data_IF_739233754263
#
_entry.id   IF_739233754263
#
_cell.length_a   1.000
_cell.length_b   1.000
_cell.length_c   1.000
_cell.angle_alpha   90.00
_cell.angle_beta   90.00
_cell.angle_gamma   90.00
#
_symmetry.space_group_name_H-M   'P 1'
#
loop_
_entity.id
_entity.type
_entity.pdbx_description
1 polymer ?
#
# COMPACT_ATOMS: atom_id res chain seq x y z
N UNK A 1 17.33 -5.68 -31.13
CA UNK A 1 17.61 -5.17 -33.22
C UNK A 1 16.22 -4.11 -32.36
N UNK A 2 17.05 -2.93 -32.35
CA UNK A 2 16.64 -1.80 -32.52
C UNK A 2 16.10 -0.94 -33.89
N UNK A 3 15.30 -0.36 -34.75
CA UNK A 3 15.02 -0.09 -35.68
C UNK A 3 15.32 1.76 -35.71
N UNK A 4 16.38 1.90 -36.35
CA UNK A 4 16.59 4.17 -36.49
C UNK A 4 15.73 4.58 -36.31
N UNK A 5 15.07 5.09 -35.33
CA UNK A 5 14.28 6.30 -35.12
C UNK A 5 15.27 7.55 -36.02
N UNK A 6 14.83 7.54 -36.83
CA UNK A 6 15.62 9.15 -38.03
C UNK A 6 16.37 9.90 -37.05
N UNK A 7 17.79 9.99 -36.67
CA UNK A 7 17.89 10.43 -35.83
C UNK A 7 18.46 12.24 -36.42
N UNK A 8 18.61 12.26 -37.64
CA UNK A 8 18.52 13.55 -38.63
C UNK A 8 17.68 14.33 -38.38
N UNK A 9 16.40 13.89 -38.19
CA UNK A 9 15.12 15.27 -38.12
C UNK A 9 14.89 15.21 -36.96
N UNK A 10 15.37 14.37 -36.05
CA UNK A 10 15.18 15.04 -34.68
C UNK A 10 16.35 16.08 -34.12
N UNK A 11 17.60 15.97 -34.69
CA UNK A 11 18.70 16.91 -34.67
C UNK A 11 18.11 18.16 -34.95
N UNK A 12 17.42 17.88 -36.21
CA UNK A 12 17.12 19.49 -36.69
C UNK A 12 16.01 20.44 -36.04
N UNK A 13 15.74 19.50 -34.30
CA UNK A 13 14.46 20.45 -34.04
C UNK A 13 13.04 20.02 -33.76
N UNK A 14 12.64 18.72 -34.82
CA UNK A 14 11.32 18.52 -35.04
C UNK A 14 10.90 17.37 -33.43
N UNK A 15 10.00 17.57 -33.09
CA UNK A 15 9.16 17.30 -31.78
C UNK A 15 8.25 16.09 -32.30
N UNK A 16 7.60 16.61 -33.54
CA UNK A 16 5.84 15.67 -33.41
C UNK A 16 6.13 15.18 -35.12
N UNK A 17 6.57 13.85 -35.54
CA UNK A 17 6.24 13.14 -36.72
C UNK A 17 5.33 12.41 -37.75
N UNK A 18 5.43 12.45 -38.85
CA UNK A 18 4.04 11.98 -39.53
C UNK A 18 5.14 11.56 -40.85
N UNK A 19 3.91 10.69 -41.37
CA UNK A 19 4.38 9.86 -42.77
C UNK A 19 3.51 9.80 -44.00
N UNK A 20 4.52 10.16 -45.10
CA UNK A 20 3.55 10.54 -46.34
C UNK A 20 4.03 9.31 -47.37
N UNK A 21 3.31 8.41 -48.25
CA UNK A 21 3.57 7.81 -49.40
C UNK A 21 3.75 8.71 -50.65
N UNK A 22 4.74 8.62 -51.37
CA UNK A 22 4.78 9.24 -52.31
C UNK A 22 5.10 8.18 -53.41
N UNK A 23 4.82 8.25 -55.01
CA UNK A 23 4.95 7.09 -55.23
C UNK A 23 5.79 5.56 -55.09
N UNK A 24 4.81 5.14 -54.20
CA UNK A 24 5.34 4.48 -53.30
C UNK A 24 6.84 4.15 -52.37
N UNK A 25 7.26 5.34 -52.11
CA UNK A 25 8.61 5.48 -50.95
C UNK A 25 7.92 6.42 -49.96
N UNK A 26 7.97 5.56 -48.28
CA UNK A 26 7.35 6.34 -47.53
C UNK A 26 8.42 7.30 -46.90
N UNK A 27 8.23 9.02 -47.06
CA UNK A 27 8.82 9.85 -46.51
C UNK A 27 8.01 10.62 -45.11
N UNK A 28 9.27 10.82 -44.33
CA UNK A 28 8.58 11.14 -42.57
C UNK A 28 9.34 12.68 -43.15
N UNK A 29 8.04 13.54 -41.95
CA UNK A 29 8.19 15.08 -41.84
C UNK A 29 8.00 15.24 -40.23
N UNK A 30 8.60 16.08 -40.14
CA UNK A 30 8.65 16.79 -38.61
C UNK A 30 8.32 18.45 -38.64
N UNK A 31 7.56 18.62 -37.24
CA UNK A 31 7.10 19.94 -36.83
C UNK A 31 7.50 20.18 -35.38
N UNK A 32 7.19 21.11 -35.44
CA UNK A 32 7.48 21.69 -34.24
C UNK A 32 6.49 21.15 -32.95
N UNK A 33 5.22 21.26 -33.04
CA UNK A 33 4.30 20.85 -32.32
C UNK A 33 3.22 20.45 -33.06
N UNK A 34 2.08 19.47 -31.84
CA UNK A 34 1.24 18.69 -32.65
C UNK A 34 0.07 19.37 -33.53
N UNK A 35 -0.12 20.39 -33.12
CA UNK A 35 -1.32 21.05 -34.00
C UNK A 35 -0.90 21.27 -34.90
N UNK A 36 0.46 21.54 -35.01
CA UNK A 36 1.31 22.20 -36.56
C UNK A 36 0.98 21.01 -37.43
N UNK A 37 1.14 19.55 -37.00
CA UNK A 37 1.48 18.41 -37.80
C UNK A 37 -0.11 18.43 -38.13
N UNK A 38 -0.85 18.18 -37.25
CA UNK A 38 -2.45 18.08 -38.17
C UNK A 38 -2.87 18.82 -38.83
N UNK A 39 -2.64 20.09 -39.09
CA UNK A 39 -3.05 20.84 -40.22
C UNK A 39 -2.21 20.39 -41.65
N UNK A 40 -0.73 20.26 -41.36
CA UNK A 40 -0.30 19.45 -42.22
C UNK A 40 -0.42 18.52 -42.75
N UNK A 41 -0.97 17.60 -42.09
CA UNK A 41 -1.61 16.44 -42.29
C UNK A 41 -2.97 16.25 -43.05
N UNK A 42 -3.75 17.43 -42.69
CA UNK A 42 -5.14 17.30 -43.27
C UNK A 42 -4.63 18.77 -44.73
N UNK A 43 -3.78 19.36 -44.68
CA UNK A 43 -3.71 20.05 -46.09
C UNK A 43 -2.94 19.60 -46.91
N UNK A 44 -2.57 18.31 -46.72
CA UNK A 44 -1.52 17.39 -47.82
C UNK A 44 -3.10 16.32 -48.24
N UNK A 45 -3.76 15.42 -47.22
CA UNK A 45 -4.45 15.32 -47.76
C UNK A 45 -5.68 15.50 -48.51
N UNK A 46 -6.02 17.05 -48.32
CA UNK A 46 -6.66 17.26 -49.92
C UNK A 46 -6.32 17.90 -50.75
N UNK A 47 -5.02 18.36 -50.76
CA UNK A 47 -4.12 18.08 -52.02
C UNK A 47 -3.97 17.11 -52.43
N UNK A 48 -3.60 16.04 -52.02
CA UNK A 48 -3.54 14.70 -52.72
C UNK A 48 -4.58 13.61 -52.84
N UNK A 49 -6.04 13.88 -52.37
CA UNK A 49 -7.03 12.80 -52.45
C UNK A 49 -6.64 11.89 -52.07
N UNK A 50 -6.03 11.67 -51.36
CA UNK A 50 -5.76 9.66 -51.24
C UNK A 50 -6.84 9.56 -50.15
N UNK A 51 -7.39 7.85 -50.93
CA UNK A 51 -8.45 7.37 -49.97
C UNK A 51 -8.26 7.75 -48.63
N UNK A 52 -7.47 6.94 -48.54
CA UNK A 52 -6.82 6.80 -46.81
C UNK A 52 -6.00 8.05 -46.53
N UNK A 53 -6.58 8.74 -45.42
CA UNK A 53 -6.10 9.63 -44.26
C UNK A 53 -4.84 8.52 -43.67
N UNK A 54 -3.60 9.34 -43.54
CA UNK A 54 -2.39 9.44 -42.89
C UNK A 54 -2.55 9.40 -41.57
N UNK A 55 -2.74 7.93 -40.83
CA UNK A 55 -3.05 7.95 -39.60
C UNK A 55 -1.66 8.30 -39.16
N UNK A 56 -1.48 8.86 -37.83
CA UNK A 56 -0.49 9.18 -37.17
C UNK A 56 0.15 7.97 -36.47
N UNK A 57 1.80 7.91 -36.97
CA UNK A 57 2.25 6.74 -36.20
C UNK A 57 1.60 6.66 -34.42
N UNK A 58 1.37 5.91 -34.00
CA UNK A 58 1.03 5.67 -32.32
C UNK A 58 2.39 6.49 -31.68
N UNK A 59 2.39 7.21 -31.06
CA UNK A 59 3.90 7.84 -30.27
C UNK A 59 4.68 6.47 -29.91
N UNK A 60 5.52 6.13 -29.74
CA UNK A 60 6.90 5.67 -29.25
C UNK A 60 6.36 4.19 -30.09
N UNK A 61 6.37 3.64 -30.89
CA UNK A 61 7.51 2.62 -30.97
C UNK A 61 7.41 1.02 -30.94
N UNK A 62 6.28 0.81 -30.87
CA UNK A 62 5.74 -0.75 -31.17
C UNK A 62 4.51 -1.04 -32.08
N UNK A 63 5.08 -2.61 -33.04
CA UNK A 63 4.42 -2.61 -34.34
C UNK A 63 2.91 -3.28 -33.54
N UNK A 64 1.74 -2.44 -34.07
CA UNK A 64 0.57 -3.18 -33.81
C UNK A 64 0.15 -3.73 -35.16
N UNK A 65 0.37 -5.28 -34.85
CA UNK A 65 -1.00 -6.36 -36.18
C UNK A 65 -2.23 -5.62 -36.41
N UNK A 66 -2.01 -5.27 -37.73
CA UNK A 66 -3.12 -4.74 -38.33
C UNK A 66 -4.51 -6.03 -38.20
N UNK A 67 -5.22 -5.73 -37.12
CA UNK A 67 -6.48 -6.75 -37.83
C UNK A 67 -7.46 -5.93 -38.63
N UNK A 68 -7.29 -6.34 -39.70
CA UNK A 68 -8.52 -6.15 -41.02
C UNK A 68 -9.95 -6.07 -40.35
N UNK A 69 -10.89 -5.15 -40.37
CA UNK A 69 -12.46 -5.42 -41.00
C UNK A 69 -12.92 -6.04 -41.65
N UNK A 70 -12.69 -7.03 -42.26
CA UNK A 70 -13.52 -7.79 -43.12
C UNK A 70 -13.58 -8.94 -42.93
N UNK A 71 -14.32 -9.61 -41.77
CA UNK A 71 -15.73 -10.53 -42.13
C UNK A 71 -16.68 -10.95 -40.93
N UNK A 72 -17.86 -10.40 -41.61
CA UNK A 72 -19.12 -10.59 -40.87
C UNK A 72 -19.24 -12.01 -41.05
N UNK A 73 -19.85 -12.34 -39.37
CA UNK A 73 -20.17 -13.93 -39.28
C UNK A 73 -19.91 -15.44 -39.72
N UNK A 74 -20.18 -16.01 -38.82
CA UNK A 74 -20.85 -16.60 -38.00
C UNK A 74 -21.21 -17.52 -37.17
N UNK A 75 -22.20 -17.27 -36.06
CA UNK A 75 -22.97 -18.00 -34.61
C UNK A 75 -21.92 -18.42 -33.70
N UNK A 76 -22.14 -17.91 -32.56
CA UNK A 76 -22.87 -18.26 -31.49
C UNK A 76 -23.70 -17.36 -30.96
N UNK A 77 -25.11 -17.31 -30.45
CA UNK A 77 -25.98 -16.23 -29.53
C UNK A 77 -25.90 -16.84 -28.34
N UNK A 78 -25.42 -15.92 -27.28
CA UNK A 78 -25.45 -15.92 -25.62
C UNK A 78 -24.41 -15.64 -24.74
N UNK A 79 -23.31 -14.87 -24.98
CA UNK A 79 -22.47 -14.17 -24.52
C UNK A 79 -22.06 -12.65 -24.35
N UNK A 80 -22.11 -11.99 -25.68
CA UNK A 80 -21.60 -10.73 -25.88
C UNK A 80 -22.91 -9.62 -25.87
N UNK A 81 -23.90 -9.41 -25.80
CA UNK A 81 -24.54 -8.57 -25.49
C UNK A 81 -24.05 -7.59 -23.88
N UNK A 82 -24.01 -8.75 -23.04
CA UNK A 82 -23.88 -7.72 -21.68
C UNK A 82 -22.59 -7.29 -21.67
N UNK A 83 -21.37 -7.58 -22.16
CA UNK A 83 -19.91 -6.99 -22.26
C UNK A 83 -20.23 -5.92 -22.86
N UNK A 84 -20.30 -5.72 -23.95
CA UNK A 84 -20.79 -4.29 -25.16
C UNK A 84 -21.36 -3.30 -24.27
N UNK A 85 -22.41 -3.72 -23.49
CA UNK A 85 -23.39 -2.74 -22.51
C UNK A 85 -22.29 -2.13 -21.46
N UNK A 86 -21.96 -3.17 -20.69
CA UNK A 86 -20.95 -2.41 -19.65
C UNK A 86 -19.36 -2.26 -20.08
N UNK A 87 -18.66 -2.20 -21.14
CA UNK A 87 -18.04 -1.30 -21.86
C UNK A 87 -18.36 0.03 -22.26
N UNK A 88 -19.75 0.38 -22.56
CA UNK A 88 -19.86 1.66 -23.11
C UNK A 88 -20.40 1.98 -22.06
N UNK A 89 -21.04 1.20 -20.80
CA UNK A 89 -20.95 2.41 -18.89
C UNK A 89 -19.68 2.71 -18.71
N UNK A 90 -18.88 1.64 -18.79
CA UNK A 90 -17.26 1.70 -18.30
C UNK A 90 -16.87 3.31 -19.24
N UNK A 91 -17.04 3.27 -20.09
CA UNK A 91 -15.92 4.03 -20.95
C UNK A 91 -16.54 5.88 -21.15
N UNK A 92 -18.47 5.71 -20.38
CA UNK A 92 -18.92 6.54 -20.11
C UNK A 92 -18.73 7.22 -18.89
N UNK A 93 -17.89 6.42 -17.88
CA UNK A 93 -17.35 6.59 -16.80
C UNK A 93 -15.80 6.88 -16.38
N UNK A 94 -15.16 7.55 -17.64
CA UNK A 94 -13.76 7.94 -17.86
C UNK A 94 -12.47 6.99 -18.08
N UNK A 95 -13.36 5.31 -17.96
CA UNK A 95 -12.36 4.05 -17.88
C UNK A 95 -11.30 3.85 -19.04
N UNK A 96 -11.88 4.53 -19.72
CA UNK A 96 -10.87 4.79 -21.37
C UNK A 96 -9.67 5.83 -20.76
N UNK A 97 -9.91 6.70 -19.82
CA UNK A 97 -8.43 7.41 -19.72
C UNK A 97 -7.27 6.55 -19.20
N UNK A 98 -7.63 5.54 -18.24
CA UNK A 98 -7.02 4.44 -17.26
C UNK A 98 -6.48 3.28 -18.08
N UNK A 99 -7.11 2.86 -19.26
CA UNK A 99 -6.35 1.78 -20.19
C UNK A 99 -5.32 2.93 -21.45
N UNK A 100 -5.94 3.73 -21.12
CA UNK A 100 -4.79 4.43 -22.31
C UNK A 100 -3.68 4.87 -21.31
N UNK A 101 -3.50 4.95 -20.15
CA UNK A 101 -2.23 5.48 -19.52
C UNK A 101 -1.12 4.11 -19.48
N UNK A 102 -0.29 5.21 -20.23
CA UNK A 102 1.25 3.94 -19.85
C UNK A 102 1.84 3.52 -18.65
N UNK A 103 1.29 2.51 -18.41
CA UNK A 103 2.03 1.84 -17.29
C UNK A 103 3.34 1.93 -16.52
N UNK A 104 4.34 2.49 -17.37
CA UNK A 104 5.54 2.66 -16.66
C UNK A 104 5.80 3.92 -15.99
N UNK A 105 4.77 4.93 -16.80
CA UNK A 105 5.11 6.56 -16.27
C UNK A 105 4.12 6.45 -15.11
N UNK A 106 3.25 5.53 -14.04
CA UNK A 106 2.95 6.00 -13.25
C UNK A 106 3.73 5.02 -11.42
N UNK A 107 3.43 5.89 -10.58
CA UNK A 107 4.04 5.67 -9.47
C UNK A 107 3.45 4.32 -9.14
N UNK A 108 3.58 2.67 -9.00
CA UNK A 108 3.03 1.74 -8.89
C UNK A 108 3.43 1.41 -7.91
N UNK A 109 3.98 2.37 -6.80
CA UNK A 109 4.41 2.01 -5.31
C UNK A 109 3.22 2.64 -4.74
N UNK A 110 2.63 4.11 -4.99
CA UNK A 110 1.71 4.57 -4.48
C UNK A 110 0.09 3.97 -4.66
N UNK A 111 -0.25 3.57 -6.10
CA UNK A 111 -0.85 2.67 -6.28
C UNK A 111 -1.24 1.26 -5.96
N UNK A 112 -0.22 0.81 -6.04
CA UNK A 112 -0.15 -0.07 -4.55
C UNK A 112 -0.35 -0.38 -3.58
N UNK A 113 -0.07 0.80 -2.81
CA UNK A 113 -0.40 1.64 -1.59
C UNK A 113 -2.00 1.12 -1.69
N UNK A 114 -2.58 2.45 -2.43
CA UNK A 114 -3.80 2.21 -2.40
C UNK A 114 -4.63 1.19 -2.90
N UNK A 115 -4.14 0.01 -3.21
CA UNK A 115 -4.37 -1.42 -3.20
C UNK A 115 -4.71 -1.93 -2.17
N UNK A 116 -3.18 -2.13 -2.07
CA UNK A 116 -2.97 -3.00 -1.08
C UNK A 116 -4.05 -2.60 0.74
N UNK A 117 -4.19 -1.11 1.19
CA UNK A 117 -5.03 0.01 1.83
C UNK A 117 -6.71 -0.45 1.64
N UNK A 118 -6.71 -0.50 0.33
CA UNK A 118 -8.91 -1.19 0.25
C UNK A 118 -8.93 -2.38 0.34
N UNK A 119 -7.87 -3.25 -0.12
CA UNK A 119 -7.94 -4.83 -0.04
C UNK A 119 -7.76 -5.48 1.79
N UNK A 120 -7.11 -4.48 2.16
CA UNK A 120 -7.07 -4.64 3.67
C UNK A 120 -8.34 -4.06 4.39
N UNK A 121 -8.74 -3.01 4.37
CA UNK A 121 -10.22 -2.58 4.43
C UNK A 121 -11.05 -3.22 4.09
N UNK A 122 -11.72 -4.27 3.16
CA UNK A 122 -12.57 -4.98 2.70
C UNK A 122 -12.16 -5.95 3.98
N UNK A 123 -11.31 -6.79 4.08
CA UNK A 123 -10.89 -7.70 3.92
C UNK A 123 -11.73 -7.32 6.01
N UNK A 124 -10.93 -6.38 6.57
CA UNK A 124 -11.40 -6.11 7.78
C UNK A 124 -12.72 -6.12 8.16
N UNK A 125 -13.49 -6.22 7.69
CA UNK A 125 -14.85 -5.65 7.57
C UNK A 125 -15.56 -7.76 8.25
N UNK A 126 -14.72 -8.39 8.17
CA UNK A 126 -14.89 -9.76 9.01
C UNK A 126 -13.94 -9.92 9.66
N UNK A 127 -14.14 -9.30 10.59
CA UNK A 127 -13.69 -8.78 11.96
C UNK A 127 -12.76 -10.02 12.96
N UNK A 128 -13.42 -11.02 12.81
CA UNK A 128 -13.10 -12.48 13.76
C UNK A 128 -12.23 -13.37 12.89
N UNK A 129 -12.14 -13.55 11.27
CA UNK A 129 -11.48 -14.03 10.78
C UNK A 129 -10.27 -13.73 10.08
N UNK A 130 -10.28 -11.95 9.80
CA UNK A 130 -9.09 -11.74 9.21
C UNK A 130 -8.31 -11.34 10.28
N UNK A 131 -8.76 -10.54 11.43
CA UNK A 131 -7.36 -10.03 12.08
C UNK A 131 -5.85 -8.90 11.39
N UNK A 132 -6.35 -9.00 10.33
CA UNK A 132 -5.34 -7.94 9.38
C UNK A 132 -5.11 -8.93 8.27
N UNK A 133 -5.29 -10.48 8.25
CA UNK A 133 -4.62 -11.48 7.38
C UNK A 133 -5.60 -11.01 5.78
N UNK A 134 -4.70 -10.83 4.95
CA UNK A 134 -5.19 -11.43 3.93
C UNK A 134 -5.61 -12.48 3.44
N UNK A 135 -6.90 -12.77 2.76
CA UNK A 135 -7.08 -14.12 2.35
C UNK A 135 -5.91 -14.59 1.19
N UNK A 136 -5.90 -15.84 0.95
CA UNK A 136 -4.85 -15.88 0.28
C UNK A 136 -4.96 -16.15 -1.43
N UNK A 137 -6.15 -15.97 -2.07
CA UNK A 137 -6.57 -14.82 -3.19
C UNK A 137 -5.93 -13.35 -3.27
N UNK A 138 -6.20 -12.78 -2.40
CA UNK A 138 -5.95 -11.09 -2.21
C UNK A 138 -4.50 -11.31 -2.38
N UNK A 139 -3.61 -11.99 -1.08
CA UNK A 139 -2.16 -12.32 -1.51
C UNK A 139 -1.28 -12.44 -2.80
N UNK A 140 -1.93 -13.05 -3.60
CA UNK A 140 -2.07 -13.57 -5.09
C UNK A 140 -1.64 -12.68 -5.72
N UNK A 141 -3.22 -11.78 -5.91
CA UNK A 141 -3.39 -10.37 -6.44
C UNK A 141 -2.09 -9.74 -6.34
N UNK A 142 -1.97 -9.00 -4.80
CA UNK A 142 -1.09 -8.17 -4.68
C UNK A 142 0.61 -8.65 -4.89
N UNK A 143 1.05 -10.12 -4.72
CA UNK A 143 2.16 -9.79 -5.38
C UNK A 143 2.52 -10.47 -6.66
N UNK A 144 1.44 -10.62 -6.96
CA UNK A 144 1.64 -10.81 -8.57
C UNK A 144 1.73 -9.24 -9.28
N UNK A 145 0.94 -8.32 -8.82
CA UNK A 145 1.26 -6.68 -9.06
C UNK A 145 2.31 -6.36 -8.70
N UNK A 146 3.15 -6.89 -7.74
CA UNK A 146 4.30 -6.52 -6.99
C UNK A 146 5.39 -6.61 -7.93
N UNK A 147 5.27 -8.47 -8.28
CA UNK A 147 6.33 -8.83 -9.06
C UNK A 147 6.39 -8.69 -10.83
N UNK A 148 4.98 -7.66 -11.35
CA UNK A 148 5.14 -7.14 -12.84
C UNK A 148 5.24 -5.39 -12.47
N UNK A 149 5.44 -4.58 -11.27
CA UNK A 149 5.69 -3.72 -11.11
C UNK A 149 6.76 -2.81 -10.84
N UNK A 150 7.57 -4.36 -9.42
CA UNK A 150 8.80 -3.92 -9.32
C UNK A 150 8.12 -3.47 -7.99
N UNK A 151 7.37 -2.78 -7.12
CA UNK A 151 7.05 -2.96 -6.29
C UNK A 151 7.97 -3.42 -5.03
N UNK A 152 8.32 -2.46 -4.50
CA UNK A 152 9.85 -3.08 -3.70
C UNK A 152 9.25 -3.68 -1.86
N UNK A 153 9.59 -4.44 -1.76
CA UNK A 153 9.29 -5.70 -0.77
C UNK A 153 8.89 -4.55 1.08
N UNK A 154 9.84 -3.76 1.45
CA UNK A 154 10.18 -2.67 2.64
C UNK A 154 8.87 -1.98 2.37
N UNK A 155 8.88 -1.18 1.11
CA UNK A 155 7.53 -0.95 0.87
C UNK A 155 6.15 -0.88 1.04
N UNK A 156 5.74 -2.38 0.73
CA UNK A 156 4.91 -2.95 1.04
C UNK A 156 4.42 -3.62 2.36
N UNK A 157 5.59 -3.91 2.99
CA UNK A 157 5.64 -4.15 4.38
C UNK A 157 5.24 -2.33 5.36
N UNK A 158 5.96 -1.58 4.91
CA UNK A 158 5.93 -0.25 5.57
C UNK A 158 4.15 0.50 5.99
N UNK A 159 3.72 0.30 4.23
CA UNK A 159 2.01 0.32 3.68
C UNK A 159 1.10 -0.39 5.15
N UNK A 160 1.67 -1.21 5.04
CA UNK A 160 1.10 -2.72 5.72
C UNK A 160 0.91 -1.97 7.21
N UNK A 161 2.21 -2.12 7.80
CA UNK A 161 2.30 -1.66 9.07
C UNK A 161 1.70 -0.31 9.50
N UNK A 162 1.76 0.49 9.00
CA UNK A 162 0.91 1.54 8.76
C UNK A 162 -0.46 1.73 9.04
N UNK A 163 -0.60 0.52 8.41
CA UNK A 163 -2.55 0.90 8.14
C UNK A 163 -2.96 -0.28 9.08
N UNK A 164 -2.18 -1.52 9.51
CA UNK A 164 -2.44 -1.91 10.74
C UNK A 164 -2.23 -1.61 12.32
N UNK A 165 -1.16 -0.58 12.26
CA UNK A 165 -0.94 0.19 13.70
C UNK A 165 -1.75 1.12 13.53
N UNK A 166 -2.73 1.92 12.47
CA UNK A 166 -4.21 3.08 12.66
C UNK A 166 -5.44 1.95 12.89
N UNK A 167 -5.36 0.62 12.76
CA UNK A 167 -6.20 0.24 13.38
C UNK A 167 -6.15 -0.20 14.94
N UNK A 168 -5.04 -0.94 14.93
CA UNK A 168 -4.62 -1.32 16.80
C UNK A 168 -4.68 -0.02 17.65
N UNK A 169 -4.41 1.29 16.92
CA UNK A 169 -4.62 2.25 17.96
C UNK A 169 -5.96 3.19 18.15
N UNK A 170 -6.69 2.43 17.32
CA UNK A 170 -8.23 2.61 17.13
C UNK A 170 -9.39 1.82 18.18
N UNK A 171 -8.21 1.12 18.72
CA UNK A 171 -8.63 -0.38 19.53
C UNK A 171 -9.43 -1.58 18.39
N UNK A 172 -9.32 -1.58 17.35
CA UNK A 172 -9.59 -2.77 16.27
C UNK A 172 -8.21 -3.87 16.56
N UNK A 173 -8.96 -4.94 17.07
CA UNK A 173 -8.40 -6.09 16.91
C UNK A 173 -7.77 -6.69 15.72
N UNK A 174 -6.44 -6.63 15.67
CA UNK A 174 -5.48 -7.19 14.86
C UNK A 174 -4.50 -8.26 15.07
N UNK A 175 -4.04 -9.13 14.70
CA UNK A 175 -3.07 -10.20 15.13
C UNK A 175 -1.61 -9.90 15.50
N UNK A 176 -0.94 -9.82 16.49
CA UNK A 176 0.29 -8.93 16.69
C UNK A 176 1.27 -9.71 15.77
N UNK A 177 1.03 -11.14 15.58
CA UNK A 177 2.05 -12.20 14.39
C UNK A 177 2.40 -10.97 13.55
N UNK A 178 1.14 -10.24 12.45
CA UNK A 178 1.41 -9.49 11.63
C UNK A 178 2.29 -8.47 11.53
N UNK A 179 2.18 -7.62 12.70
CA UNK A 179 2.89 -6.49 13.06
C UNK A 179 4.40 -6.94 13.53
N UNK A 180 4.38 -8.02 14.00
CA UNK A 180 6.06 -8.90 15.06
C UNK A 180 6.49 -8.89 13.26
N UNK A 181 6.18 -9.72 12.62
CA UNK A 181 6.74 -10.43 10.86
C UNK A 181 6.67 -9.02 10.20
N UNK A 182 5.90 -8.09 9.73
CA UNK A 182 6.27 -7.17 9.13
C UNK A 182 7.14 -5.83 9.73
N UNK A 183 7.25 -5.75 11.21
CA UNK A 183 8.21 -4.98 11.85
C UNK A 183 9.55 -5.52 11.78
N UNK A 184 9.50 -7.23 11.69
CA UNK A 184 11.22 -7.26 11.75
C UNK A 184 11.73 -7.19 10.38
N UNK A 185 11.33 -7.21 9.24
CA UNK A 185 10.87 -7.87 7.95
C UNK A 185 11.73 -6.04 7.70
N UNK A 186 11.19 -5.12 7.85
CA UNK A 186 11.57 -3.77 7.84
C UNK A 186 12.68 -2.90 8.31
N UNK A 187 12.54 -3.83 9.66
CA UNK A 187 13.54 -3.50 10.70
C UNK A 187 15.15 -4.23 10.08
N UNK A 188 15.26 -5.22 9.93
CA UNK A 188 16.41 -6.51 8.66
C UNK A 188 16.28 -5.17 7.57
N UNK A 189 15.69 -4.84 6.68
CA UNK A 189 15.82 -4.13 5.13
C UNK A 189 16.31 -2.88 5.82
N UNK A 190 16.29 -1.97 7.08
CA UNK A 190 16.50 -0.69 7.49
C UNK A 190 18.01 -0.70 7.67
N UNK A 191 18.49 -1.71 8.59
CA UNK A 191 19.64 -1.74 9.43
C UNK A 191 20.24 -2.67 9.39
N UNK A 192 19.66 -3.85 8.51
CA UNK A 192 20.71 -5.09 8.57
C UNK A 192 21.99 -4.76 7.38
N UNK A 193 22.80 -5.54 7.99
CA UNK A 193 24.07 -5.77 7.17
C UNK A 193 24.34 -6.05 5.94
N UNK A 194 24.47 -4.78 5.06
CA UNK A 194 24.63 -5.46 3.67
C UNK A 194 25.98 -5.98 3.45
N UNK A 195 26.20 -6.76 2.73
CA UNK A 195 27.80 -7.61 2.54
C UNK A 195 29.10 -6.49 2.07
N UNK A 196 28.43 -5.16 1.90
CA UNK A 196 29.02 -4.11 1.36
C UNK A 196 28.57 -3.14 2.31
N UNK A 197 29.24 -2.54 3.71
CA UNK A 197 29.12 -1.11 4.34
C UNK A 197 28.65 -0.03 3.45
N UNK A 198 29.67 -0.24 2.19
CA UNK A 198 29.11 1.19 1.11
C UNK A 198 28.08 1.47 0.36
N UNK A 199 26.76 0.15 0.22
CA UNK A 199 26.08 -0.21 -0.79
C UNK A 199 24.81 -0.14 0.39
N UNK A 200 23.66 0.88 0.94
CA UNK A 200 22.57 1.63 1.51
C UNK A 200 21.64 1.20 -0.07
N UNK A 201 20.83 -0.13 0.29
CA UNK A 201 19.78 0.22 -0.76
C UNK A 201 18.57 0.47 -0.30
N UNK A 202 18.03 0.73 0.64
CA UNK A 202 17.32 1.57 1.57
C UNK A 202 15.99 3.45 1.45
N UNK A 203 15.64 3.13 0.33
CA UNK A 203 15.37 4.66 0.10
C UNK A 203 15.20 5.59 1.37
N UNK A 204 15.53 6.70 0.95
CA UNK A 204 15.12 8.04 1.81
C UNK A 204 13.46 7.64 2.47
N UNK A 205 12.37 7.60 1.83
CA UNK A 205 11.35 7.75 1.96
C UNK A 205 10.86 6.79 2.89
N UNK A 206 11.37 5.47 2.63
CA UNK A 206 11.24 3.75 3.39
C UNK A 206 11.86 4.07 4.47
N UNK A 207 13.27 4.88 4.61
CA UNK A 207 13.65 4.94 5.81
C UNK A 207 13.29 6.16 7.04
N UNK A 208 12.22 7.13 5.96
CA UNK A 208 11.72 7.77 7.46
C UNK A 208 10.08 7.17 7.67
N UNK A 209 9.70 6.64 6.74
CA UNK A 209 8.31 5.83 6.76
C UNK A 209 8.44 4.90 8.19
N UNK A 210 9.69 4.05 8.13
CA UNK A 210 10.12 3.65 8.98
C UNK A 210 10.36 4.15 10.27
N UNK A 211 10.97 5.52 10.53
CA UNK A 211 10.95 5.47 11.73
C UNK A 211 9.94 6.21 12.69
N UNK A 212 8.94 6.74 11.50
CA UNK A 212 7.70 6.94 12.48
C UNK A 212 6.79 5.86 12.30
N UNK A 213 6.96 4.70 11.88
CA UNK A 213 6.07 3.13 12.43
C UNK A 213 7.07 3.15 13.41
N UNK A 214 7.95 3.14 14.08
CA UNK A 214 8.95 2.88 14.54
C UNK A 214 8.57 3.41 16.06
N UNK A 215 8.24 4.80 15.67
CA UNK A 215 7.81 5.79 17.00
C UNK A 215 6.03 4.73 17.39
N UNK A 216 5.35 5.28 16.63
CA UNK A 216 4.31 5.08 16.51
C UNK A 216 3.65 3.61 17.50
N UNK A 217 4.59 2.28 16.81
CA UNK A 217 4.73 0.81 17.14
C UNK A 217 5.77 1.09 18.38
N UNK A 218 5.84 1.90 19.13
CA UNK A 218 6.81 2.15 20.33
C UNK A 218 5.64 2.61 21.55
N UNK A 219 4.67 3.25 20.83
CA UNK A 219 4.00 3.89 21.74
C UNK A 219 2.43 3.30 22.25
N UNK A 220 2.40 2.51 21.34
CA UNK A 220 1.34 1.35 21.41
C UNK A 220 1.82 0.14 22.39
N UNK A 221 2.91 -0.40 21.82
CA UNK A 221 3.91 -0.97 23.12
C UNK A 221 3.88 -0.60 24.55
N UNK A 222 4.28 0.37 24.49
CA UNK A 222 4.21 1.56 25.95
C UNK A 222 2.75 1.08 26.96
N UNK A 223 1.89 1.35 25.75
CA UNK A 223 0.41 1.29 26.44
C UNK A 223 0.03 0.05 26.88
N UNK A 224 0.01 -0.82 25.27
CA UNK A 224 -0.32 -2.54 26.18
C UNK A 224 0.58 -2.95 27.47
N UNK A 225 1.45 -2.32 27.39
CA UNK A 225 2.52 -2.89 28.57
C UNK A 225 2.12 -2.41 29.66
N UNK A 226 1.78 -1.08 29.69
CA UNK A 226 1.06 -0.42 31.26
C UNK A 226 -0.12 -0.88 31.33
N UNK A 227 -0.97 -1.47 30.60
CA UNK A 227 -1.97 -1.58 30.70
C UNK A 227 -2.41 -3.25 30.58
N UNK A 228 -1.69 -3.90 31.16
CA UNK A 228 -1.12 -5.32 30.65
C UNK A 228 -2.11 -6.14 31.12
N UNK A 229 -2.72 -5.78 32.40
CA UNK A 229 -4.44 -6.41 32.72
C UNK A 229 -5.51 -6.53 31.95
N UNK A 230 -5.32 -5.84 31.00
CA UNK A 230 -6.71 -5.37 30.32
C UNK A 230 -5.93 -5.87 28.22
N UNK A 231 -4.75 -5.97 28.19
CA UNK A 231 -4.27 -6.67 27.06
C UNK A 231 -4.26 -7.85 26.65
N UNK A 232 -3.83 -8.33 28.38
CA UNK A 232 -2.90 -9.76 28.51
C UNK A 232 -3.93 -10.38 29.80
N UNK A 233 -5.12 -10.17 29.62
CA UNK A 233 -5.80 -11.08 30.80
C UNK A 233 -5.43 -12.33 31.39
N UNK A 234 -5.36 -12.18 32.58
CA UNK A 234 -4.64 -14.12 32.78
C UNK A 234 -3.50 -14.51 31.89
N UNK A 235 -2.67 -14.01 31.36
CA UNK A 235 -1.32 -14.12 30.66
C UNK A 235 -2.28 -14.93 29.24
N UNK A 236 -3.43 -14.62 29.07
CA UNK A 236 -3.64 -15.07 27.79
C UNK A 236 -3.96 -13.57 26.24
N UNK A 237 -3.74 -14.20 25.31
CA UNK A 237 -3.39 -15.59 24.88
C UNK A 237 -2.20 -16.04 25.06
N UNK A 238 -1.48 -17.18 25.51
CA UNK A 238 -0.32 -17.67 25.99
C UNK A 238 0.79 -17.08 25.27
N UNK A 239 1.88 -16.45 25.79
CA UNK A 239 2.99 -16.08 25.25
C UNK A 239 3.04 -14.64 24.83
N UNK A 240 1.31 -14.18 24.41
CA UNK A 240 1.34 -12.87 24.23
C UNK A 240 2.73 -11.71 24.73
N UNK A 241 2.32 -11.80 25.95
CA UNK A 241 3.24 -10.69 26.55
C UNK A 241 4.59 -10.61 26.28
N UNK A 242 5.09 -11.97 26.22
CA UNK A 242 6.49 -12.27 25.89
C UNK A 242 6.94 -11.95 24.27
N UNK A 243 5.86 -12.26 23.97
CA UNK A 243 5.93 -11.79 22.10
C UNK A 243 6.23 -10.43 22.19
N UNK A 244 5.37 -9.68 22.83
CA UNK A 244 5.46 -7.94 23.09
C UNK A 244 6.79 -7.83 23.29
N UNK A 245 6.85 -8.19 24.68
CA UNK A 245 8.30 -7.51 25.04
C UNK A 245 9.43 -7.86 24.25
N UNK A 246 9.33 -8.74 23.05
CA UNK A 246 10.40 -9.52 22.01
C UNK A 246 10.26 -8.45 21.33
N UNK A 247 9.04 -8.04 20.71
CA UNK A 247 8.90 -6.75 19.88
C UNK A 247 9.84 -5.45 20.37
N UNK A 248 9.36 -5.36 21.48
CA UNK A 248 9.88 -3.94 22.15
C UNK A 248 11.84 -4.37 22.16
N UNK A 249 12.11 -5.22 22.56
CA UNK A 249 13.69 -5.51 22.58
C UNK A 249 14.06 -4.94 20.96
N UNK A 250 12.81 -5.24 20.07
CA UNK A 250 13.53 -4.71 18.17
C UNK A 250 13.10 -3.78 18.09
N UNK A 251 11.98 -3.26 18.75
CA UNK A 251 11.63 -1.61 18.37
C UNK A 251 12.71 -0.43 19.33
N UNK A 252 13.30 -1.03 20.55
CA UNK A 252 14.49 -0.12 21.08
C UNK A 252 15.86 -0.44 20.22
N UNK A 253 16.14 -0.94 18.88
CA UNK A 253 17.06 -1.23 18.80
C UNK A 253 17.71 0.40 18.47
N UNK A 254 19.28 0.37 18.30
CA UNK A 254 20.09 1.33 18.26
C UNK A 254 20.08 1.81 16.60
N UNK A 255 19.87 3.34 15.91
CA UNK A 255 20.26 3.32 14.89
C UNK A 255 21.65 3.24 13.88
N UNK A 256 22.37 2.74 15.00
CA UNK A 256 23.64 1.89 14.38
C UNK A 256 23.08 0.01 13.50
N UNK A 257 21.61 -0.39 14.31
CA UNK A 257 21.34 -1.74 14.17
C UNK A 257 21.70 -2.55 15.20
N UNK A 258 22.90 -1.70 16.29
CA UNK A 258 22.84 -2.57 17.35
C UNK A 258 21.61 -2.87 18.34
N UNK A 259 21.44 -4.22 19.03
CA UNK A 259 20.63 -4.45 19.49
C UNK A 259 20.98 -3.68 21.00
N UNK A 260 19.50 -3.19 21.82
CA UNK A 260 19.20 -2.42 23.07
C UNK A 260 19.77 -3.08 24.27
N UNK A 261 20.38 -2.73 25.16
CA UNK A 261 21.20 -3.06 26.33
C UNK A 261 19.84 -4.10 27.07
N UNK A 262 19.91 -4.72 28.06
CA UNK A 262 19.27 -5.28 29.10
C UNK A 262 18.58 -4.56 29.74
N UNK A 263 19.81 -3.30 30.29
CA UNK A 263 19.60 -2.21 31.22
C UNK A 263 18.12 -1.49 30.38
N UNK A 264 18.16 -1.13 29.26
CA UNK A 264 17.75 0.23 28.26
C UNK A 264 16.00 -0.49 28.16
N UNK A 265 15.91 -1.62 27.93
CA UNK A 265 14.72 -2.55 27.62
C UNK A 265 14.41 -2.46 29.38
N UNK A 266 14.91 -3.00 30.34
CA UNK A 266 14.64 -2.88 31.70
C UNK A 266 13.65 -1.00 32.10
N UNK A 267 14.48 -0.71 31.93
CA UNK A 267 14.31 0.68 32.23
C UNK A 267 12.86 1.10 31.76
N UNK A 268 12.16 0.99 30.22
CA UNK A 268 11.31 1.29 29.84
C UNK A 268 10.36 -0.10 30.51
N UNK A 269 10.32 -1.09 30.53
CA UNK A 269 9.64 -1.90 31.75
C UNK A 269 9.17 -1.44 32.95
N UNK A 270 10.07 -1.08 33.43
CA UNK A 270 9.83 -0.26 35.02
C UNK A 270 9.47 1.06 34.72
N UNK A 271 9.21 2.00 34.09
CA UNK A 271 8.33 3.33 33.85
C UNK A 271 7.19 2.44 33.11
N UNK A 272 6.79 1.70 32.27
CA UNK A 272 5.42 0.89 32.22
C UNK A 272 4.76 0.33 33.27
N UNK A 273 5.49 -0.39 34.66
CA UNK A 273 5.13 -0.74 35.53
C UNK A 273 4.60 0.27 36.64
N UNK A 274 5.38 0.97 36.65
CA UNK A 274 5.21 2.15 37.53
C UNK A 274 3.77 3.31 37.24
N UNK A 275 3.77 2.85 35.57
CA UNK A 275 2.34 4.16 35.60
C UNK A 275 1.69 2.92 35.39
N UNK A 276 1.49 1.94 35.21
CA UNK A 276 0.02 0.66 35.55
C UNK A 276 -0.08 1.07 36.94
N UNK A 277 0.93 1.27 37.81
CA UNK A 277 0.63 0.81 39.41
C UNK A 277 -0.37 2.41 39.87
N UNK A 278 0.28 3.49 38.98
CA UNK A 278 -0.67 4.55 39.44
C UNK A 278 -2.39 4.73 38.34
N UNK A 279 -2.15 4.25 37.36
CA UNK A 279 -3.93 4.21 36.72
C UNK A 279 -4.45 3.59 37.50
N UNK A 280 -3.44 2.29 38.09
CA UNK A 280 -4.52 1.15 39.20
C UNK A 280 -4.87 1.94 40.46
N UNK A 281 -4.08 2.12 40.93
CA UNK A 281 -4.25 3.13 42.28
C UNK A 281 -5.29 4.46 42.68
N UNK A 282 -5.23 5.08 41.30
CA UNK A 282 -6.21 6.20 40.90
C UNK A 282 -7.42 5.47 40.80
N UNK A 283 -7.76 4.94 39.60
CA UNK A 283 -9.43 4.55 39.76
C UNK A 283 -9.48 3.95 41.17
N UNK A 284 -8.56 2.88 42.05
CA UNK A 284 -9.17 2.29 42.64
C UNK A 284 -9.57 3.20 43.94
N UNK A 285 -8.95 4.16 44.42
CA UNK A 285 -9.67 5.74 44.91
C UNK A 285 -10.34 5.98 45.04
N UNK A 286 -10.61 6.14 43.27
CA UNK A 286 -11.79 7.04 42.85
C UNK A 286 -13.30 6.17 43.47
N UNK A 287 -13.31 4.50 42.57
CA UNK A 287 -14.27 3.96 43.07
C UNK A 287 -14.38 3.83 44.88
N UNK A 288 -13.25 3.74 45.76
CA UNK A 288 -13.65 3.88 47.03
C UNK A 288 -13.88 5.07 47.81
N UNK A 289 -13.99 6.38 47.04
CA UNK A 289 -14.49 7.43 47.24
C UNK A 289 -15.97 7.50 46.74
N UNK A 290 -16.54 6.82 45.80
CA UNK A 290 -18.15 6.92 45.24
C UNK A 290 -19.04 6.09 45.91
N UNK A 291 -18.18 5.18 46.75
CA UNK A 291 -18.98 3.80 47.61
C UNK A 291 -18.67 4.36 48.78
N UNK A 292 -17.81 5.19 49.65
CA UNK A 292 -17.65 5.57 50.34
C UNK A 292 -18.83 6.74 51.09
N UNK A 293 -19.01 7.68 49.40
CA UNK A 293 -20.36 8.78 49.42
C UNK A 293 -21.53 8.10 49.36
N UNK A 294 -21.58 6.84 48.83
CA UNK A 294 -23.55 6.25 48.52
C UNK A 294 -23.57 5.63 50.32
N UNK A 295 -22.76 5.13 50.71
CA UNK A 295 -22.68 4.44 51.93
C UNK A 295 -23.32 5.62 52.94
N UNK A 296 -22.52 6.76 53.59
CA UNK A 296 -23.05 7.90 54.09
C UNK A 296 -24.67 8.65 53.70
N UNK A 297 -25.50 7.99 52.47
CA UNK A 297 -26.48 8.30 52.59
C UNK A 297 -27.64 7.24 53.02
N UNK A 298 -27.17 5.91 53.41
CA UNK A 298 -28.05 4.54 53.08
C UNK A 298 -28.08 3.58 54.34
N UNK A 299 -28.10 4.29 55.64
CA UNK A 299 -28.38 3.28 56.71
C UNK A 299 -29.43 2.40 56.55
N UNK A 300 -29.18 0.98 56.78
CA UNK A 300 -29.20 -0.24 57.39
C UNK A 300 -30.11 -0.61 55.76
N UNK A 301 -29.88 -1.76 55.66
CA UNK A 301 -30.25 -3.30 55.50
C UNK A 301 -28.90 -4.03 55.52
N UNK A 302 -29.15 -5.01 56.39
CA UNK A 302 -28.29 -6.59 56.27
C UNK A 302 -28.64 -7.07 55.20
N UNK A 303 -27.97 -7.70 54.34
CA UNK A 303 -27.93 -9.12 53.69
C UNK A 303 -26.40 -9.82 53.65
N UNK A 304 -26.19 -10.72 54.26
CA UNK A 304 -25.43 -11.56 53.65
C UNK A 304 -25.81 -12.60 52.77
N UNK A 305 -24.31 -12.79 52.15
CA UNK A 305 -24.18 -14.10 51.11
C UNK A 305 -23.23 -13.85 50.06
N UNK A 306 -22.13 -14.20 50.68
CA UNK A 306 -21.13 -15.34 49.62
C UNK A 306 -20.18 -15.06 48.52
N UNK A 307 -19.13 -14.66 48.32
CA UNK A 307 -18.24 -14.83 47.92
C UNK A 307 -18.65 -16.00 46.90
N UNK A 308 -18.83 -16.35 45.50
CA UNK A 308 -18.12 -17.36 44.87
C UNK A 308 -17.72 -17.39 43.20
N UNK A 309 -15.97 -17.36 43.14
CA UNK A 309 -15.48 -17.92 42.24
C UNK A 309 -15.35 -16.98 41.34
#
# INVERSE_FOLDING_TARGET
>A
LRFPFDLDLAQLGGKCFFNLVKEGDSVTFATDDSNERQQWVQAIYRATGQTHKPVAPPKDGVPVVVSNPSVSSRTTPGLSGRTQGDVDRARKHGLDEFVSVESWRVNHADLFRLLQSQSLEYRMKDSYVSLGWFSPSQMFILDEYCARYGVRGCHRHLCYLSDLLNRAEHGIMVDPALIHYSYAFCCSHVFGNAQDPNIRTVLYDERSMFIQIRQRLYALLEKQITEFRYYFPFGRPEGALKLTLGLLERVLMKDTGAPASAEEVRAVIRRCLEQAAFVNYTRISEYAAIESGRDGTGAQKQHQSEFSI
#
